data_IF_949274370826
#
_entry.id   IF_949274370826
#
_cell.length_a   1.000
_cell.length_b   1.000
_cell.length_c   1.000
_cell.angle_alpha   90.00
_cell.angle_beta   90.00
_cell.angle_gamma   90.00
#
_symmetry.space_group_name_H-M   'P 1'
#
loop_
_entity.id
_entity.type
_entity.pdbx_description
1 polymer ?
#
# COMPACT_ATOMS: atom_id res chain seq x y z
N UNK A 1 0.09 -45.18 -43.66
CA UNK A 1 -1.38 -46.02 -42.99
C UNK A 1 -1.27 -45.89 -41.52
N UNK A 2 -2.24 -45.04 -40.72
CA UNK A 2 -4.10 -44.45 -41.39
C UNK A 2 -3.61 -43.35 -40.33
N UNK A 3 -3.71 -42.01 -40.32
CA UNK A 3 -4.34 -40.36 -40.99
C UNK A 3 -5.77 -40.79 -39.81
N UNK A 4 -6.43 -40.17 -38.91
CA UNK A 4 -7.47 -39.85 -38.97
C UNK A 4 -7.26 -37.94 -38.50
N UNK A 5 -7.86 -37.11 -39.19
CA UNK A 5 -8.21 -35.81 -38.91
C UNK A 5 -9.00 -35.59 -38.30
N UNK A 6 -8.60 -34.36 -37.52
CA UNK A 6 -10.05 -33.32 -37.12
C UNK A 6 -9.52 -31.94 -37.24
N UNK A 7 -10.08 -31.21 -38.53
CA UNK A 7 -10.08 -29.81 -38.91
C UNK A 7 -11.34 -29.59 -38.21
N UNK A 8 -11.04 -27.65 -37.92
CA UNK A 8 -12.44 -26.97 -38.10
C UNK A 8 -12.45 -26.24 -36.74
N UNK A 9 -12.47 -25.20 -36.27
CA UNK A 9 -12.39 -24.17 -37.26
C UNK A 9 -12.41 -22.76 -36.34
N UNK A 10 -11.45 -21.60 -36.56
CA UNK A 10 -11.39 -20.82 -36.15
C UNK A 10 -12.14 -19.72 -36.22
N UNK A 11 -12.96 -19.16 -35.49
CA UNK A 11 -14.49 -18.44 -35.68
C UNK A 11 -13.88 -17.29 -35.09
N UNK A 12 -13.23 -15.91 -35.64
CA UNK A 12 -12.14 -14.80 -34.93
C UNK A 12 -14.21 -14.32 -35.04
N UNK A 13 -14.80 -13.72 -33.73
CA UNK A 13 -16.01 -12.92 -33.29
C UNK A 13 -15.48 -11.60 -33.95
N UNK A 14 -15.94 -10.46 -34.87
CA UNK A 14 -15.49 -9.27 -34.99
C UNK A 14 -16.20 -8.23 -33.76
N UNK A 15 -15.12 -7.68 -33.47
CA UNK A 15 -15.43 -6.24 -33.00
C UNK A 15 -16.47 -5.25 -33.79
N UNK A 16 -17.38 -4.71 -33.38
CA UNK A 16 -18.04 -3.74 -33.76
C UNK A 16 -19.48 -4.58 -33.92
N UNK A 17 -20.81 -3.93 -33.77
CA UNK A 17 -21.09 -2.11 -33.66
C UNK A 17 -22.74 -2.42 -32.61
N UNK A 18 -22.76 -0.54 -31.86
CA UNK A 18 -23.77 -0.37 -30.95
C UNK A 18 -24.86 -1.49 -30.57
N UNK A 19 -25.04 -1.75 -29.23
CA UNK A 19 -26.52 -1.90 -28.68
C UNK A 19 -26.97 -0.56 -27.74
N UNK A 20 -28.44 -0.07 -28.54
CA UNK A 20 -28.87 0.46 -27.87
C UNK A 20 -29.66 0.98 -26.70
N UNK A 21 -29.68 1.63 -25.63
CA UNK A 21 -30.32 2.00 -24.54
C UNK A 21 -31.50 0.80 -24.78
N UNK A 22 -31.85 0.00 -23.42
CA UNK A 22 -33.17 -0.04 -22.73
C UNK A 22 -33.10 -0.19 -21.50
N UNK A 23 -33.54 0.88 -21.44
CA UNK A 23 -34.76 1.29 -20.56
C UNK A 23 -35.13 0.33 -19.05
N UNK A 24 -34.06 -0.74 -18.62
CA UNK A 24 -33.90 -1.50 -17.67
C UNK A 24 -32.58 -0.91 -16.09
N UNK A 25 -33.23 -0.81 -15.83
CA UNK A 25 -31.87 -0.39 -14.30
C UNK A 25 -31.95 0.60 -12.99
N UNK A 26 -33.05 1.20 -12.77
CA UNK A 26 -33.20 1.86 -11.88
C UNK A 26 -34.10 1.41 -10.58
N UNK A 27 -34.02 1.22 -9.68
CA UNK A 27 -34.82 1.39 -8.41
C UNK A 27 -34.83 2.82 -7.63
N UNK A 28 -36.24 3.31 -7.74
CA UNK A 28 -36.67 4.28 -6.69
C UNK A 28 -36.65 4.02 -5.36
N UNK A 29 -36.08 4.46 -4.66
CA UNK A 29 -36.05 4.47 -3.01
C UNK A 29 -37.21 5.21 -2.63
N UNK A 30 -38.54 4.36 -1.58
CA UNK A 30 -39.82 4.63 -0.65
C UNK A 30 -40.03 5.53 -0.78
N UNK A 31 -40.78 6.86 -0.89
CA UNK A 31 -41.34 7.98 -0.60
C UNK A 31 -41.31 8.51 0.86
N UNK A 32 -41.74 7.69 1.63
CA UNK A 32 -42.55 7.90 2.69
C UNK A 32 -41.30 8.34 4.24
N UNK A 33 -40.24 9.05 4.37
CA UNK A 33 -39.20 9.38 4.76
C UNK A 33 -38.82 10.96 4.90
N UNK A 34 -38.98 11.49 3.37
CA UNK A 34 -38.32 12.65 3.30
C UNK A 34 -40.19 13.33 3.18
N UNK A 35 -40.41 13.60 2.88
CA UNK A 35 -42.04 13.93 2.92
C UNK A 35 -42.35 15.24 4.24
N UNK A 36 -41.91 14.98 5.10
CA UNK A 36 -42.05 16.09 6.17
C UNK A 36 -40.61 16.91 6.20
N UNK A 37 -39.71 16.88 5.74
CA UNK A 37 -38.75 17.92 5.01
C UNK A 37 -39.14 18.79 3.35
N UNK A 38 -39.92 18.50 2.82
CA UNK A 38 -40.44 18.85 1.32
C UNK A 38 -40.82 19.74 1.23
N UNK A 39 -41.00 20.90 2.48
CA UNK A 39 -41.80 22.34 2.69
C UNK A 39 -40.55 23.31 2.35
N UNK A 40 -39.12 22.95 2.09
CA UNK A 40 -38.19 24.06 2.48
C UNK A 40 -37.74 24.11 1.37
N UNK A 41 -37.09 22.65 0.19
CA UNK A 41 -36.39 22.88 -0.56
C UNK A 41 -36.84 21.93 -2.24
N UNK A 42 -36.51 22.30 -3.25
CA UNK A 42 -36.71 22.28 -4.52
C UNK A 42 -35.90 20.72 -4.68
N UNK A 43 -36.52 19.42 -4.31
CA UNK A 43 -35.85 18.33 -4.90
C UNK A 43 -36.32 17.91 -6.05
N UNK A 44 -34.86 18.03 -6.59
CA UNK A 44 -35.36 17.57 -8.40
C UNK A 44 -35.83 15.88 -8.24
N UNK A 45 -36.39 15.11 -9.22
CA UNK A 45 -36.73 14.23 -9.41
C UNK A 45 -35.46 13.01 -9.74
N UNK A 46 -34.71 13.72 -10.28
CA UNK A 46 -33.06 12.70 -10.27
C UNK A 46 -32.31 12.41 -9.18
N UNK A 47 -32.78 13.55 -8.19
CA UNK A 47 -32.32 13.07 -6.65
C UNK A 47 -32.87 11.78 -6.08
N UNK A 48 -33.60 11.12 -6.48
CA UNK A 48 -34.20 9.75 -6.30
C UNK A 48 -33.70 8.25 -6.68
N UNK A 49 -32.91 8.59 -8.15
CA UNK A 49 -32.51 7.76 -8.72
C UNK A 49 -30.91 7.68 -8.19
N UNK A 50 -31.12 6.08 -8.23
CA UNK A 50 -29.61 5.58 -7.73
C UNK A 50 -29.32 4.45 -8.53
N UNK A 51 -28.07 4.21 -9.43
CA UNK A 51 -28.45 2.73 -9.92
C UNK A 51 -28.03 2.00 -9.42
N UNK A 52 -28.28 0.57 -10.51
CA UNK A 52 -28.15 -0.47 -9.78
C UNK A 52 -26.80 -0.85 -9.38
N UNK A 53 -26.25 -1.59 -8.79
CA UNK A 53 -25.10 -2.46 -7.92
C UNK A 53 -24.52 -2.80 -9.34
N UNK A 54 -23.40 -2.08 -9.67
CA UNK A 54 -21.92 -2.25 -11.01
C UNK A 54 -21.53 -3.76 -10.63
N UNK A 55 -22.52 -4.48 -11.43
CA UNK A 55 -21.89 -6.19 -10.67
C UNK A 55 -21.15 -6.19 -11.87
N UNK A 56 -20.63 -5.90 -12.75
CA UNK A 56 -19.77 -6.15 -13.88
C UNK A 56 -18.48 -5.47 -13.65
N UNK A 57 -18.58 -4.33 -13.11
CA UNK A 57 -17.32 -3.52 -12.22
C UNK A 57 -16.88 -4.23 -10.93
N UNK A 58 -17.80 -4.72 -10.52
CA UNK A 58 -17.01 -5.68 -8.94
C UNK A 58 -15.69 -6.63 -9.28
N UNK A 59 -15.06 -6.95 -8.49
CA UNK A 59 -14.30 -7.52 -8.54
C UNK A 59 -14.68 -8.85 -7.72
N UNK A 60 -14.39 -10.10 -7.86
CA UNK A 60 -14.92 -11.63 -7.73
C UNK A 60 -14.65 -11.21 -5.94
N UNK A 61 -16.27 -11.31 -5.67
CA UNK A 61 -16.06 -11.50 -3.98
C UNK A 61 -15.95 -9.92 -3.33
N UNK A 62 -15.50 -9.64 -3.73
CA UNK A 62 -16.71 -7.78 -3.85
C UNK A 62 -17.83 -7.61 -3.61
N UNK A 63 -18.78 -7.03 -2.24
CA UNK A 63 -19.89 -7.01 -2.28
C UNK A 63 -20.08 -5.32 -1.88
N UNK A 64 -21.53 -4.74 -2.56
CA UNK A 64 -21.88 -3.71 -1.82
C UNK A 64 -22.82 -3.64 -0.33
N UNK A 65 -21.93 -2.64 0.15
CA UNK A 65 -22.40 -2.76 1.54
C UNK A 65 -23.70 -1.40 1.58
N UNK A 66 -23.00 -0.19 0.60
CA UNK A 66 -23.83 0.94 1.26
C UNK A 66 -23.80 1.59 -0.61
N UNK A 67 -24.93 2.12 -0.87
CA UNK A 67 -25.32 2.76 -2.32
C UNK A 67 -25.63 4.45 -1.94
N UNK A 68 -25.67 5.66 -2.65
CA UNK A 68 -25.77 6.92 -2.68
C UNK A 68 -25.85 7.39 -3.46
N UNK A 69 -26.79 8.21 -3.87
CA UNK A 69 -26.41 9.97 -4.55
C UNK A 69 -25.50 11.05 -4.33
N UNK A 70 -24.61 10.85 -4.98
CA UNK A 70 -23.20 11.75 -4.57
C UNK A 70 -23.21 13.09 -5.48
N UNK A 71 -22.66 13.93 -5.65
CA UNK A 71 -22.15 15.25 -5.68
C UNK A 71 -20.89 15.07 -6.36
N UNK A 72 -19.96 14.52 -7.09
CA UNK A 72 -18.18 14.25 -7.38
C UNK A 72 -17.67 15.90 -7.80
N UNK A 73 -16.92 16.69 -7.03
CA UNK A 73 -16.22 17.32 -7.32
C UNK A 73 -15.40 16.90 -7.89
N UNK A 74 -15.44 17.48 -9.30
CA UNK A 74 -14.66 17.13 -10.13
C UNK A 74 -13.17 18.16 -10.32
N UNK A 75 -12.49 18.99 -10.00
CA UNK A 75 -11.67 20.42 -9.51
C UNK A 75 -10.59 19.43 -8.33
N UNK A 76 -11.27 18.24 -8.11
CA UNK A 76 -10.37 17.79 -6.97
C UNK A 76 -9.73 15.83 -7.67
N UNK A 77 -10.28 15.82 -9.09
CA UNK A 77 -9.97 14.50 -9.88
C UNK A 77 -8.41 14.91 -10.10
N UNK A 78 -7.41 14.09 -9.89
CA UNK A 78 -5.96 13.90 -10.44
C UNK A 78 -5.15 15.31 -9.76
N UNK A 79 -5.71 15.87 -8.18
CA UNK A 79 -5.18 16.95 -7.79
C UNK A 79 -4.89 16.25 -6.74
N UNK A 80 -3.53 17.27 -6.12
CA UNK A 80 -2.58 16.77 -5.07
C UNK A 80 -2.88 17.59 -4.29
N UNK A 81 -3.75 17.62 -3.18
CA UNK A 81 -4.07 18.02 -1.88
C UNK A 81 -2.76 19.38 -1.55
N UNK A 82 -3.14 20.99 -1.83
CA UNK A 82 -2.50 21.88 -1.67
C UNK A 82 -1.70 22.33 -2.89
N UNK A 83 -1.97 21.76 -3.88
CA UNK A 83 -1.50 22.03 -5.31
C UNK A 83 -2.73 22.07 -5.83
N UNK A 84 -2.77 24.01 -6.23
CA UNK A 84 -3.91 24.26 -6.97
C UNK A 84 -3.20 24.16 -8.61
N UNK A 85 -3.80 22.92 -9.10
CA UNK A 85 -3.65 23.11 -10.73
C UNK A 85 -4.19 24.10 -11.45
N UNK A 86 -3.06 24.79 -12.00
CA UNK A 86 -3.70 25.95 -13.59
C UNK A 86 -4.56 24.84 -14.20
N UNK A 87 -5.35 24.47 -14.39
CA UNK A 87 -5.84 23.89 -15.16
C UNK A 87 -7.40 24.27 -15.71
N UNK A 88 -7.70 25.25 -16.38
CA UNK A 88 -8.83 25.61 -17.28
C UNK A 88 -9.93 26.33 -16.07
N UNK A 89 -10.60 27.51 -16.57
CA UNK A 89 -10.93 28.50 -16.25
C UNK A 89 -12.50 27.88 -16.95
N UNK A 90 -13.45 26.98 -15.89
CA UNK A 90 -14.17 26.43 -16.42
C UNK A 90 -15.69 27.76 -16.20
N UNK A 91 -16.21 28.07 -17.40
CA UNK A 91 -17.24 28.50 -17.44
C UNK A 91 -18.36 28.44 -16.43
N UNK A 92 -18.54 28.70 -15.14
CA UNK A 92 -19.77 28.37 -14.56
C UNK A 92 -19.22 27.29 -13.15
N UNK A 93 -19.51 27.38 -12.13
CA UNK A 93 -19.43 26.73 -11.02
C UNK A 93 -20.07 25.26 -10.76
N UNK A 94 -21.19 25.50 -11.46
CA UNK A 94 -21.88 23.93 -11.40
C UNK A 94 -21.45 23.16 -12.85
N UNK A 95 -20.68 23.70 -14.23
CA UNK A 95 -20.00 22.80 -14.61
C UNK A 95 -18.56 21.54 -13.95
N UNK A 96 -18.53 21.84 -12.96
CA UNK A 96 -17.52 20.82 -12.28
C UNK A 96 -17.80 20.10 -11.02
N UNK A 97 -19.61 19.71 -11.28
CA UNK A 97 -19.73 19.12 -10.48
C UNK A 97 -20.14 17.75 -11.14
N UNK A 98 -19.78 16.58 -10.75
CA UNK A 98 -20.61 15.28 -11.47
C UNK A 98 -21.41 14.80 -10.19
N UNK A 99 -22.95 14.55 -10.97
CA UNK A 99 -24.49 13.88 -10.46
C UNK A 99 -23.80 12.34 -10.80
N UNK A 100 -24.10 11.44 -9.86
CA UNK A 100 -23.55 10.31 -9.65
C UNK A 100 -24.03 9.28 -8.82
N UNK A 101 -24.02 7.81 -9.13
CA UNK A 101 -24.10 7.40 -7.39
C UNK A 101 -22.61 6.59 -6.77
N UNK A 102 -22.25 7.38 -6.08
CA UNK A 102 -21.59 6.46 -4.48
C UNK A 102 -21.70 5.40 -3.97
N UNK A 103 -20.82 4.28 -4.47
CA UNK A 103 -20.84 3.02 -3.79
C UNK A 103 -19.96 2.68 -3.06
N UNK A 104 -20.18 2.42 -1.56
CA UNK A 104 -19.22 1.96 -0.62
C UNK A 104 -19.50 0.30 -0.64
N UNK A 105 -17.83 -0.23 -1.27
CA UNK A 105 -17.87 -1.57 -1.73
C UNK A 105 -17.01 -2.04 0.30
N UNK A 106 -16.71 -3.90 -0.41
CA UNK A 106 -16.09 -4.02 0.46
C UNK A 106 -14.17 -3.80 0.54
N UNK A 107 -14.25 -3.12 -0.24
CA UNK A 107 -13.06 -2.90 -1.25
C UNK A 107 -12.91 -1.46 -1.15
N UNK A 108 -13.70 -0.92 -2.21
CA UNK A 108 -13.31 0.82 -2.42
C UNK A 108 -14.69 1.41 -2.22
N UNK A 109 -14.38 2.63 -2.63
CA UNK A 109 -15.36 3.78 -2.92
C UNK A 109 -15.31 3.86 -4.75
N UNK A 110 -16.37 3.48 -5.36
CA UNK A 110 -16.37 3.51 -6.46
C UNK A 110 -17.98 4.24 -6.73
N UNK A 111 -17.09 5.62 -7.41
CA UNK A 111 -18.28 6.93 -7.80
C UNK A 111 -18.42 6.66 -9.16
N UNK A 112 -19.68 6.37 -9.88
CA UNK A 112 -20.49 6.54 -11.16
C UNK A 112 -21.07 7.81 -11.71
N UNK A 113 -20.65 8.37 -12.49
CA UNK A 113 -20.76 9.20 -12.77
C UNK A 113 -22.84 9.10 -13.97
N UNK A 114 -23.92 9.93 -14.03
CA UNK A 114 -24.80 9.91 -14.48
C UNK A 114 -24.55 10.25 -15.96
N UNK A 115 -23.99 11.20 -16.40
CA UNK A 115 -23.44 11.68 -17.95
C UNK A 115 -23.26 10.48 -18.54
N UNK A 116 -23.91 10.63 -19.77
CA UNK A 116 -24.10 10.00 -20.91
C UNK A 116 -23.52 9.43 -21.99
N UNK A 117 -22.29 10.25 -21.72
CA UNK A 117 -21.15 10.63 -23.36
C UNK A 117 -19.84 9.90 -22.93
N UNK A 118 -19.33 9.36 -21.64
CA UNK A 118 -18.60 8.75 -21.50
C UNK A 118 -18.92 8.28 -19.61
N UNK A 119 -18.54 6.63 -19.31
CA UNK A 119 -18.72 6.72 -17.72
C UNK A 119 -17.33 7.19 -17.06
N UNK A 120 -17.80 8.43 -16.40
CA UNK A 120 -16.91 8.86 -15.46
C UNK A 120 -16.65 8.20 -14.34
N UNK A 121 -15.58 7.45 -14.14
CA UNK A 121 -15.50 6.34 -13.35
C UNK A 121 -14.33 6.83 -11.71
N UNK A 122 -14.88 7.16 -10.46
CA UNK A 122 -13.83 7.28 -9.63
C UNK A 122 -13.82 6.52 -8.94
N UNK A 123 -12.40 5.79 -8.62
CA UNK A 123 -12.39 4.91 -7.59
C UNK A 123 -11.19 5.36 -6.37
N UNK A 124 -11.40 4.90 -5.21
CA UNK A 124 -10.57 5.22 -3.91
C UNK A 124 -10.56 3.79 -2.85
N UNK A 125 -9.47 3.06 -3.17
CA UNK A 125 -9.44 2.04 -2.41
C UNK A 125 -9.51 2.45 -1.05
N UNK A 126 -10.16 1.42 -0.26
CA UNK A 126 -9.99 1.90 1.21
C UNK A 126 -8.89 1.77 2.17
N UNK A 127 -7.74 0.69 1.33
CA UNK A 127 -6.81 0.90 2.44
C UNK A 127 -5.88 1.92 1.57
N UNK A 128 -6.50 2.98 0.51
CA UNK A 128 -5.22 4.42 0.38
C UNK A 128 -5.96 5.81 1.20
N UNK A 129 -7.12 5.17 1.24
CA UNK A 129 -7.89 6.38 3.06
C UNK A 129 -7.15 6.95 4.32
N UNK A 130 -6.72 7.98 3.97
CA UNK A 130 -5.50 8.42 5.57
C UNK A 130 -6.77 8.91 6.22
N UNK A 131 -7.49 9.85 5.61
CA UNK A 131 -8.42 10.51 6.33
C UNK A 131 -10.01 11.30 5.86
N UNK A 132 -10.90 11.03 6.85
CA UNK A 132 -12.23 10.92 5.91
C UNK A 132 -12.17 12.48 7.20
N UNK A 133 -13.18 13.45 6.75
CA UNK A 133 -13.70 14.45 6.95
C UNK A 133 -14.91 14.91 6.43
N UNK A 134 -15.76 15.18 7.29
CA UNK A 134 -17.07 16.02 7.05
C UNK A 134 -17.73 17.63 7.17
N UNK A 135 -17.36 19.10 6.44
CA UNK A 135 -17.91 19.93 6.53
C UNK A 135 -19.19 20.05 6.02
N UNK A 136 -20.22 21.43 6.68
CA UNK A 136 -21.13 21.68 6.02
C UNK A 136 -20.91 22.52 5.23
N UNK A 137 -21.57 22.95 3.51
CA UNK A 137 -21.54 23.49 3.14
C UNK A 137 -22.59 24.30 2.42
N UNK A 138 -22.43 25.37 2.17
CA UNK A 138 -24.02 26.38 1.66
C UNK A 138 -23.08 26.41 -0.10
N UNK A 139 -23.65 25.97 -0.97
CA UNK A 139 -23.44 25.96 -2.48
C UNK A 139 -24.98 26.91 -3.45
N UNK A 140 -25.19 26.98 -4.41
CA UNK A 140 -26.11 27.52 -4.87
C UNK A 140 -27.15 26.79 -5.09
N UNK A 141 -27.21 25.32 -5.06
CA UNK A 141 -28.12 24.12 -4.89
C UNK A 141 -28.18 24.10 -3.30
N UNK A 142 -28.04 24.88 -2.41
CA UNK A 142 -28.71 25.14 -1.23
C UNK A 142 -27.66 24.59 0.03
N UNK A 143 -28.37 24.19 0.81
CA UNK A 143 -26.82 23.59 2.34
C UNK A 143 -26.73 22.25 1.84
N UNK A 144 -25.43 21.85 1.50
CA UNK A 144 -25.44 20.56 1.44
C UNK A 144 -24.29 19.78 2.79
N UNK A 145 -23.96 18.70 2.96
CA UNK A 145 -22.83 17.81 3.87
C UNK A 145 -21.56 17.61 2.78
N UNK A 146 -20.33 18.16 2.95
CA UNK A 146 -19.66 17.37 2.11
C UNK A 146 -18.26 16.88 2.72
N UNK A 147 -18.34 15.41 1.99
CA UNK A 147 -17.22 14.53 2.64
C UNK A 147 -16.26 14.36 1.89
N UNK A 148 -14.79 15.00 2.69
CA UNK A 148 -13.57 15.02 2.24
C UNK A 148 -12.97 13.79 2.13
N UNK A 149 -12.50 13.25 1.63
CA UNK A 149 -11.87 11.66 0.88
C UNK A 149 -10.26 12.18 0.83
N UNK A 150 -9.28 12.57 1.97
CA UNK A 150 -7.75 12.47 1.70
C UNK A 150 -7.17 11.02 1.92
N UNK A 151 -6.48 11.01 0.73
CA UNK A 151 -5.55 9.68 0.87
C UNK A 151 -4.44 9.52 0.89
N UNK A 152 -3.49 8.48 1.05
CA UNK A 152 -2.10 8.01 1.45
C UNK A 152 -0.86 8.67 0.15
N UNK A 153 -2.24 8.53 -1.12
CA UNK A 153 -0.81 9.49 -2.04
C UNK A 153 -1.15 10.93 -2.75
N UNK A 154 -1.56 11.46 -1.61
CA UNK A 154 -1.97 12.81 -1.62
C UNK A 154 -3.27 13.18 -2.52
N UNK A 155 -3.67 12.70 -2.69
CA UNK A 155 -5.39 12.85 -3.31
C UNK A 155 -6.26 13.07 -2.16
N UNK A 156 -6.61 14.46 -3.03
CA UNK A 156 -7.92 14.81 -2.33
C UNK A 156 -9.30 14.77 -3.68
N UNK A 157 -10.61 13.61 -2.34
CA UNK A 157 -11.51 13.61 -3.39
C UNK A 157 -12.72 14.13 -2.73
N UNK A 158 -13.53 14.60 -2.95
CA UNK A 158 -14.91 15.39 -2.46
C UNK A 158 -15.98 15.24 -3.00
N UNK A 159 -17.19 14.68 -2.27
CA UNK A 159 -18.71 14.30 -2.50
C UNK A 159 -19.53 15.46 -1.82
N UNK A 160 -20.44 15.61 -2.46
CA UNK A 160 -21.16 16.75 -1.90
C UNK A 160 -22.69 16.03 -1.90
N UNK A 161 -23.56 16.35 -0.52
CA UNK A 161 -25.18 15.52 -0.24
C UNK A 161 -25.87 16.29 -0.14
N UNK A 162 -27.12 16.44 -0.80
CA UNK A 162 -28.13 17.45 -0.72
C UNK A 162 -28.78 17.64 0.51
N UNK A 163 -28.79 16.23 1.65
CA UNK A 163 -28.73 16.19 2.85
C UNK A 163 -28.20 15.86 3.76
N UNK A 164 -28.45 16.42 5.42
CA UNK A 164 -27.58 15.82 6.36
C UNK A 164 -27.34 14.48 6.53
N UNK A 165 -28.45 14.24 6.51
CA UNK A 165 -28.84 12.84 7.61
C UNK A 165 -27.93 11.59 6.38
N UNK A 166 -27.82 11.63 5.25
CA UNK A 166 -27.34 11.00 4.04
C UNK A 166 -25.90 10.93 4.07
N UNK A 167 -24.80 12.13 4.63
CA UNK A 167 -23.90 12.09 4.46
C UNK A 167 -23.21 11.90 6.10
N UNK A 168 -23.97 11.50 6.93
CA UNK A 168 -24.12 11.31 8.22
C UNK A 168 -23.35 10.06 8.28
N UNK A 169 -24.59 9.22 7.56
CA UNK A 169 -24.71 7.61 7.53
C UNK A 169 -23.73 7.17 6.54
N UNK A 170 -23.00 8.15 5.73
CA UNK A 170 -21.68 7.82 4.77
C UNK A 170 -20.63 7.90 5.37
N UNK A 171 -20.55 8.91 6.34
CA UNK A 171 -19.34 8.83 6.72
C UNK A 171 -19.30 7.70 8.04
N UNK A 172 -20.37 7.73 8.32
CA UNK A 172 -20.30 6.11 9.40
C UNK A 172 -19.98 4.73 9.46
N UNK A 173 -20.73 4.89 8.09
CA UNK A 173 -20.12 3.31 7.57
C UNK A 173 -19.10 3.36 6.93
N UNK A 174 -18.03 4.12 5.90
CA UNK A 174 -17.32 4.09 5.64
C UNK A 174 -16.14 4.17 6.92
N UNK A 175 -16.44 5.18 7.88
CA UNK A 175 -15.36 5.17 9.25
C UNK A 175 -15.31 3.69 9.89
N UNK A 176 -16.89 2.86 9.68
CA UNK A 176 -16.86 1.56 10.69
C UNK A 176 -15.79 0.90 9.67
N UNK A 177 -16.18 0.64 8.63
CA UNK A 177 -15.09 -0.29 7.25
C UNK A 177 -13.94 -0.58 7.77
N UNK A 178 -12.95 1.61 8.30
CA UNK A 178 -11.95 1.75 8.28
C UNK A 178 -11.49 1.05 9.43
N UNK A 179 -11.93 1.25 10.48
CA UNK A 179 -11.73 0.72 11.86
C UNK A 179 -11.34 -0.81 12.16
N UNK A 180 -12.41 -1.33 11.06
CA UNK A 180 -11.99 -2.67 10.92
C UNK A 180 -10.67 -3.53 10.25
N UNK A 181 -10.68 -4.65 10.16
CA UNK A 181 -9.26 -5.06 9.65
C UNK A 181 -10.06 -5.24 7.90
N UNK A 182 -9.56 -4.20 7.21
CA UNK A 182 -9.33 -4.57 5.87
C UNK A 182 -8.78 -5.51 5.15
N UNK A 183 -9.83 -6.66 4.28
CA UNK A 183 -9.44 -7.29 4.02
C UNK A 183 -7.76 -7.35 2.46
N UNK A 184 -6.93 -7.69 2.91
CA UNK A 184 -6.17 -7.67 1.59
C UNK A 184 -6.46 -7.77 0.30
N UNK A 185 -6.02 -6.61 -0.61
CA UNK A 185 -6.32 -6.70 -1.84
C UNK A 185 -6.17 -8.24 -2.89
N UNK A 186 -5.40 -8.92 -2.20
CA UNK A 186 -5.06 -10.65 -3.31
C UNK A 186 -6.20 -11.05 -2.79
N UNK A 187 -6.98 -11.06 -1.70
CA UNK A 187 -8.43 -11.83 -1.37
C UNK A 187 -9.56 -11.73 -2.21
N UNK A 188 -9.66 -9.96 -2.47
CA UNK A 188 -10.78 -9.42 -3.28
C UNK A 188 -10.69 -9.76 -4.68
N UNK A 189 -9.45 -10.33 -4.91
CA UNK A 189 -9.27 -10.49 -6.39
C UNK A 189 -9.77 -11.81 -7.53
N UNK A 190 -10.04 -12.84 -6.26
CA UNK A 190 -9.88 -14.29 -6.79
C UNK A 190 -9.97 -14.73 -7.81
N UNK A 191 -9.07 -13.89 -8.73
CA UNK A 191 -8.50 -14.78 -9.65
C UNK A 191 -7.39 -15.45 -8.84
N UNK A 192 -6.68 -16.99 -10.11
CA UNK A 192 -5.70 -17.78 -9.30
C UNK A 192 -4.64 -16.42 -9.15
N UNK A 193 -4.23 -16.36 -7.74
CA UNK A 193 -2.99 -15.44 -7.55
C UNK A 193 -1.90 -15.60 -8.14
N UNK A 194 -1.08 -14.98 -9.11
CA UNK A 194 0.13 -15.27 -10.14
C UNK A 194 1.04 -15.48 -8.51
N UNK A 195 1.43 -16.81 -8.33
CA UNK A 195 2.44 -17.00 -7.43
C UNK A 195 3.76 -16.64 -7.77
N UNK A 196 4.11 -16.73 -9.03
CA UNK A 196 5.43 -16.96 -9.68
C UNK A 196 6.24 -15.58 -8.47
N UNK A 197 5.89 -14.69 -8.04
CA UNK A 197 6.74 -13.77 -7.51
C UNK A 197 7.09 -13.68 -6.11
N UNK A 198 6.59 -14.65 -5.69
CA UNK A 198 7.12 -15.60 -4.22
C UNK A 198 8.56 -16.62 -4.23
N UNK A 199 8.94 -17.08 -5.61
CA UNK A 199 9.95 -17.33 -6.01
C UNK A 199 11.08 -16.57 -6.80
N UNK A 200 10.67 -15.38 -6.71
CA UNK A 200 11.61 -14.12 -7.32
C UNK A 200 13.00 -13.81 -6.49
N UNK A 201 13.07 -14.41 -5.27
CA UNK A 201 13.96 -14.38 -4.41
C UNK A 201 14.60 -15.72 -3.72
N UNK A 202 15.64 -15.88 -4.15
CA UNK A 202 16.45 -16.84 -3.73
C UNK A 202 17.77 -16.55 -3.58
N UNK A 203 18.04 -16.59 -1.43
CA UNK A 203 19.24 -16.38 -1.13
C UNK A 203 20.85 -16.56 -1.55
N UNK A 204 20.55 -17.97 -1.93
CA UNK A 204 21.74 -18.44 -2.37
C UNK A 204 22.12 -17.84 -3.99
N UNK A 205 21.21 -18.27 -4.80
CA UNK A 205 21.62 -17.26 -5.89
C UNK A 205 21.89 -16.03 -6.46
N UNK A 206 21.50 -14.81 -4.89
CA UNK A 206 21.93 -13.71 -4.53
C UNK A 206 23.07 -14.09 -4.47
N UNK A 207 23.18 -14.50 -3.27
CA UNK A 207 24.77 -14.55 -2.86
C UNK A 207 25.66 -14.66 -3.73
N UNK A 208 25.16 -15.78 -4.95
CA UNK A 208 26.35 -15.88 -6.07
C UNK A 208 26.49 -14.89 -7.07
N UNK A 209 25.64 -14.20 -7.31
CA UNK A 209 25.29 -12.72 -7.81
C UNK A 209 26.02 -11.87 -7.08
N UNK A 210 25.71 -11.79 -6.07
CA UNK A 210 27.34 -10.74 -5.75
C UNK A 210 28.35 -10.81 -5.43
N UNK A 211 28.95 -12.01 -6.20
CA UNK A 211 29.85 -13.05 -6.37
C UNK A 211 30.96 -13.14 -5.25
N UNK A 212 29.79 -14.05 -4.01
CA UNK A 212 30.73 -14.50 -2.85
C UNK A 212 31.02 -15.52 -3.04
N UNK A 213 32.25 -16.09 -2.53
CA UNK A 213 32.29 -17.60 -2.79
C UNK A 213 32.89 -18.15 -1.39
N UNK A 214 32.18 -19.35 -1.68
CA UNK A 214 31.91 -20.31 -0.51
C UNK A 214 33.38 -20.26 0.28
N UNK A 215 33.89 -21.05 1.71
CA UNK A 215 35.25 -21.09 1.89
C UNK A 215 35.50 -22.35 1.20
N UNK A 216 36.49 -22.54 0.73
CA UNK A 216 36.30 -23.72 0.19
C UNK A 216 37.40 -24.84 1.62
N UNK A 217 36.92 -25.88 1.51
CA UNK A 217 37.17 -26.98 2.56
C UNK A 217 38.73 -27.53 2.63
N UNK A 218 39.51 -27.05 3.89
CA UNK A 218 41.04 -27.41 3.81
C UNK A 218 41.98 -26.87 3.60
N UNK A 219 42.10 -25.19 3.65
CA UNK A 219 42.80 -23.86 3.65
C UNK A 219 42.12 -22.68 4.45
N UNK A 220 42.71 -22.35 5.44
CA UNK A 220 42.22 -20.47 6.61
C UNK A 220 40.62 -20.17 5.79
N UNK A 221 39.68 -20.22 7.20
CA UNK A 221 38.34 -19.88 6.56
C UNK A 221 38.03 -18.71 6.67
N UNK A 222 38.26 -18.34 5.24
CA UNK A 222 38.06 -16.50 4.48
C UNK A 222 36.85 -16.83 3.63
N UNK A 223 36.67 -15.31 3.26
CA UNK A 223 35.19 -15.15 2.49
C UNK A 223 34.08 -14.78 3.24
N UNK A 224 33.18 -15.14 3.08
CA UNK A 224 31.88 -15.02 3.17
C UNK A 224 30.86 -16.74 3.42
N UNK A 225 29.88 -16.71 4.34
CA UNK A 225 28.92 -17.98 4.30
C UNK A 225 27.95 -17.22 4.31
N UNK A 226 26.60 -17.66 4.31
CA UNK A 226 25.25 -17.35 4.40
C UNK A 226 25.57 -18.38 6.04
N UNK A 227 24.75 -17.59 6.81
CA UNK A 227 24.09 -18.34 8.27
C UNK A 227 22.74 -18.51 8.52
N UNK A 228 22.85 -19.56 8.74
CA UNK A 228 21.02 -19.92 9.31
C UNK A 228 20.94 -19.91 10.16
N UNK A 229 21.68 -19.24 11.70
CA UNK A 229 21.52 -19.31 12.99
C UNK A 229 20.36 -18.26 13.17
N UNK A 230 19.82 -17.89 12.36
CA UNK A 230 18.48 -16.73 12.68
C UNK A 230 16.68 -17.77 11.92
N UNK A 231 17.05 -19.48 11.37
CA UNK A 231 16.40 -19.72 10.31
C UNK A 231 14.54 -19.89 11.26
N UNK A 232 14.67 -19.99 12.69
CA UNK A 232 13.48 -20.06 13.05
C UNK A 232 13.09 -18.65 13.92
N UNK A 233 13.85 -17.65 13.17
CA UNK A 233 13.89 -16.43 13.77
C UNK A 233 13.57 -15.93 15.47
N UNK A 234 14.47 -16.63 16.00
CA UNK A 234 14.75 -16.89 17.08
C UNK A 234 15.44 -15.75 18.12
N UNK A 235 16.94 -15.61 17.06
CA UNK A 235 17.55 -14.34 17.62
C UNK A 235 17.58 -12.97 17.14
N UNK A 236 16.58 -12.80 15.94
CA UNK A 236 15.70 -11.66 15.71
C UNK A 236 14.96 -11.97 14.75
N UNK A 237 13.59 -11.56 15.55
CA UNK A 237 12.16 -11.58 14.99
C UNK A 237 11.84 -10.91 13.80
N UNK A 238 12.81 -10.07 13.26
CA UNK A 238 13.13 -8.75 12.62
C UNK A 238 14.14 -8.94 11.25
N UNK A 239 15.21 -9.95 11.28
CA UNK A 239 16.23 -10.63 10.14
C UNK A 239 15.25 -11.52 9.29
N UNK A 240 16.00 -11.65 8.02
CA UNK A 240 15.60 -13.09 7.32
C UNK A 240 15.93 -14.09 8.02
N UNK A 241 15.79 -15.67 7.56
CA UNK A 241 16.01 -16.47 8.42
C UNK A 241 17.44 -16.81 7.89
N UNK A 242 17.72 -16.23 6.81
CA UNK A 242 19.03 -16.56 6.39
C UNK A 242 19.77 -15.11 6.30
N UNK A 243 21.54 -14.84 5.98
CA UNK A 243 22.27 -14.01 5.77
C UNK A 243 23.63 -14.00 5.99
N UNK A 244 24.29 -12.88 5.24
CA UNK A 244 25.46 -13.12 4.72
C UNK A 244 26.40 -12.51 5.89
N UNK A 245 27.69 -13.17 6.59
CA UNK A 245 28.49 -12.77 7.60
C UNK A 245 30.13 -13.44 6.81
N UNK A 246 30.93 -12.73 7.92
CA UNK A 246 32.45 -13.39 7.35
C UNK A 246 32.18 -15.07 7.85
N UNK A 247 33.26 -15.90 7.12
CA UNK A 247 32.92 -17.33 7.66
C UNK A 247 33.93 -17.70 8.32
N UNK A 248 34.43 -16.84 9.07
CA UNK A 248 35.21 -17.18 9.99
C UNK A 248 34.06 -16.78 11.30
N UNK A 249 33.36 -16.44 11.45
CA UNK A 249 32.45 -16.19 12.60
C UNK A 249 31.53 -17.41 12.94
N UNK A 250 31.44 -17.73 13.92
CA UNK A 250 30.70 -18.99 14.05
C UNK A 250 29.51 -18.04 14.65
N UNK A 251 28.73 -19.10 14.90
CA UNK A 251 26.87 -18.88 14.93
C UNK A 251 26.60 -18.80 16.90
N UNK A 252 27.57 -19.09 17.48
CA UNK A 252 27.66 -19.06 18.49
C UNK A 252 27.94 -17.32 18.99
N UNK A 253 29.48 -16.86 17.87
CA UNK A 253 29.06 -15.72 18.48
C UNK A 253 28.14 -14.68 17.71
N UNK A 254 27.86 -15.03 16.56
CA UNK A 254 26.42 -14.03 16.23
C UNK A 254 25.50 -14.05 17.11
N UNK A 255 25.16 -15.17 17.89
CA UNK A 255 23.93 -15.13 19.16
C UNK A 255 24.58 -14.17 19.99
N UNK A 256 26.11 -14.00 20.57
CA UNK A 256 26.70 -13.00 21.47
C UNK A 256 26.72 -11.81 21.04
N UNK A 257 26.65 -11.43 20.04
CA UNK A 257 26.74 -9.86 19.09
C UNK A 257 25.06 -9.58 19.24
N UNK A 258 24.09 -10.82 19.06
CA UNK A 258 22.51 -10.59 19.20
C UNK A 258 22.42 -9.83 20.64
N UNK A 259 22.88 -10.06 21.38
CA UNK A 259 22.37 -9.40 22.79
C UNK A 259 23.06 -7.80 22.67
N UNK A 260 24.03 -7.94 22.37
CA UNK A 260 24.69 -6.32 22.41
C UNK A 260 24.20 -5.86 20.96
N UNK A 261 23.26 -5.80 19.67
CA UNK A 261 22.35 -5.05 18.69
C UNK A 261 21.14 -5.05 19.20
N UNK A 262 20.40 -3.56 19.11
CA UNK A 262 19.07 -3.01 19.42
C UNK A 262 18.15 -4.33 18.46
N UNK A 263 17.36 -5.06 18.91
CA UNK A 263 16.50 -6.31 18.64
C UNK A 263 17.23 -7.02 17.98
N UNK A 264 18.29 -7.66 18.23
CA UNK A 264 18.82 -8.51 17.75
C UNK A 264 19.58 -8.76 16.01
N UNK A 265 19.98 -7.18 15.43
CA UNK A 265 20.05 -7.10 14.85
C UNK A 265 21.53 -6.61 14.60
N UNK A 266 22.46 -8.22 14.18
CA UNK A 266 23.69 -7.87 13.84
C UNK A 266 24.16 -7.13 12.73
N UNK A 267 25.04 -6.89 12.28
CA UNK A 267 26.07 -6.60 11.00
C UNK A 267 25.73 -7.87 10.05
N UNK A 268 25.32 -7.57 9.14
CA UNK A 268 25.03 -8.59 8.17
C UNK A 268 25.32 -8.13 6.75
N UNK A 269 25.78 -8.61 6.03
CA UNK A 269 25.80 -8.10 4.90
C UNK A 269 25.24 -8.48 3.97
N UNK A 270 25.00 -6.87 2.97
CA UNK A 270 23.88 -6.90 2.12
C UNK A 270 24.36 -6.88 0.58
N UNK A 271 25.38 -6.11 0.44
CA UNK A 271 25.93 -5.68 -0.65
C UNK A 271 27.24 -6.02 -1.11
N UNK A 272 28.21 -6.59 -2.25
CA UNK A 272 29.33 -6.39 -2.15
C UNK A 272 29.68 -6.13 -3.56
N UNK A 273 30.64 -4.80 -3.98
CA UNK A 273 30.88 -3.89 -5.12
C UNK A 273 31.87 -4.75 -5.66
N UNK A 274 31.76 -5.16 -6.87
CA UNK A 274 33.49 -5.65 -7.98
C UNK A 274 34.74 -5.34 -7.54
N UNK A 275 35.01 -4.21 -6.38
CA UNK A 275 36.55 -3.88 -6.29
C UNK A 275 36.28 -4.41 -4.41
N UNK A 276 35.35 -5.57 -4.42
CA UNK A 276 35.62 -6.10 -2.70
C UNK A 276 34.98 -5.39 -1.86
N UNK A 277 34.51 -3.96 -2.08
CA UNK A 277 33.76 -3.33 -0.72
C UNK A 277 32.54 -3.36 -0.51
N UNK A 278 32.41 -3.96 0.59
CA UNK A 278 31.15 -4.88 1.12
C UNK A 278 30.50 -3.66 2.02
N UNK A 279 28.53 -3.68 1.71
CA UNK A 279 28.06 -2.56 2.49
C UNK A 279 27.17 -3.83 3.19
N UNK A 280 27.41 -3.89 4.80
CA UNK A 280 26.56 -4.61 6.19
C UNK A 280 25.44 -3.52 6.52
N UNK A 281 24.39 -4.13 7.20
CA UNK A 281 23.64 -2.98 7.91
C UNK A 281 23.53 -4.31 9.58
N UNK A 282 23.06 -3.00 10.27
CA UNK A 282 23.04 -3.57 12.33
C UNK A 282 21.66 -2.30 12.33
N UNK A 283 21.48 -2.76 13.55
CA UNK A 283 20.68 -1.45 14.40
C UNK A 283 21.88 -1.37 14.93
N UNK A 284 21.73 -0.23 15.89
CA UNK A 284 22.48 0.70 17.20
C UNK A 284 22.99 -0.26 17.83
N UNK A 285 24.36 -0.28 18.82
CA UNK A 285 25.08 -0.83 19.50
C UNK A 285 24.43 -0.99 20.67
N UNK A 286 24.10 -1.07 22.09
CA UNK A 286 23.59 -0.88 23.31
C UNK A 286 24.66 -0.56 24.00
N UNK A 287 25.45 0.15 23.75
CA UNK A 287 26.71 0.63 24.57
C UNK A 287 25.94 1.22 25.74
N UNK A 288 24.84 2.07 25.88
CA UNK A 288 24.31 3.11 26.69
C UNK A 288 24.97 4.17 27.60
N UNK A 289 24.79 4.66 28.51
CA UNK A 289 25.44 5.55 29.36
C UNK A 289 27.00 4.99 30.12
N UNK A 290 26.77 3.86 30.56
CA UNK A 290 27.81 2.65 30.95
C UNK A 290 29.30 2.38 30.04
N UNK A 291 28.64 2.86 28.83
CA UNK A 291 29.86 2.70 27.68
C UNK A 291 30.31 1.13 27.18
N UNK A 292 29.36 0.37 27.58
CA UNK A 292 29.41 -1.12 27.21
C UNK A 292 29.72 -1.31 26.21
N UNK A 293 30.99 -2.24 26.10
CA UNK A 293 31.92 -3.30 24.87
C UNK A 293 31.05 -4.48 24.58
N UNK A 294 31.57 -5.16 23.44
CA UNK A 294 31.29 -6.50 23.23
C UNK A 294 32.46 -7.13 22.10
N UNK A 295 33.25 -7.89 22.98
CA UNK A 295 34.50 -8.55 22.93
C UNK A 295 34.24 -9.53 21.29
N UNK A 296 33.02 -9.99 20.91
CA UNK A 296 32.35 -10.35 20.07
C UNK A 296 32.30 -10.14 18.87
N UNK A 297 31.73 -8.50 19.01
CA UNK A 297 31.25 -7.55 18.04
C UNK A 297 32.33 -6.59 17.61
N UNK A 298 33.05 -6.37 18.76
CA UNK A 298 34.45 -6.16 17.88
C UNK A 298 35.60 -6.92 17.01
N UNK A 299 35.82 -8.03 17.47
CA UNK A 299 36.16 -9.32 16.91
C UNK A 299 35.37 -9.34 15.70
N UNK A 300 34.25 -8.90 15.54
CA UNK A 300 33.42 -9.44 14.15
C UNK A 300 33.67 -8.16 13.07
N UNK A 301 34.03 -6.47 13.50
CA UNK A 301 34.56 -5.69 12.88
C UNK A 301 35.92 -5.92 12.24
N UNK A 302 37.21 -6.76 13.11
CA UNK A 302 37.91 -7.17 12.40
C UNK A 302 37.98 -8.28 11.63
N UNK A 303 37.00 -9.20 11.38
CA UNK A 303 37.02 -9.75 10.29
C UNK A 303 36.44 -9.37 9.45
N UNK A 304 35.25 -8.55 9.09
CA UNK A 304 34.71 -8.09 8.20
C UNK A 304 36.37 -7.36 7.31
N UNK A 305 36.97 -6.46 8.15
CA UNK A 305 38.34 -5.71 7.38
C UNK A 305 38.88 -6.38 7.33
N UNK A 306 39.35 -7.29 7.73
CA UNK A 306 40.00 -9.10 7.35
C UNK A 306 39.87 -9.27 5.68
N UNK A 307 38.44 -9.56 5.50
CA UNK A 307 38.07 -9.99 4.31
C UNK A 307 37.98 -8.88 3.17
N UNK A 308 37.71 -7.66 3.76
CA UNK A 308 37.63 -6.67 3.15
C UNK A 308 38.72 -5.55 2.87
N UNK A 309 39.49 -5.51 1.73
CA UNK A 309 41.01 -5.08 1.81
C UNK A 309 40.63 -3.13 1.86
N UNK A 310 40.74 -2.71 3.28
CA UNK A 310 40.58 -1.58 3.22
C UNK A 310 40.45 -1.17 5.24
N UNK A 311 39.78 0.23 5.02
CA UNK A 311 39.44 0.88 5.84
C UNK A 311 38.18 0.46 6.48
N UNK A 312 37.31 -0.03 7.39
CA UNK A 312 36.09 0.50 7.73
C UNK A 312 35.38 1.67 8.64
N UNK A 313 34.24 1.46 8.11
CA UNK A 313 33.19 2.79 8.31
C UNK A 313 32.08 2.90 8.26
N UNK A 314 31.83 3.44 9.76
CA UNK A 314 30.44 3.55 10.82
C UNK A 314 29.68 4.78 10.03
N UNK A 315 28.64 4.23 9.48
CA UNK A 315 27.51 5.43 9.05
C UNK A 315 26.53 5.28 9.55
N UNK A 316 26.12 6.23 10.55
CA UNK A 316 25.25 5.94 11.67
C UNK A 316 23.83 7.37 10.82
N UNK A 317 22.88 6.77 10.18
CA UNK A 317 21.95 7.62 9.35
C UNK A 317 21.06 8.73 10.49
N UNK A 318 21.23 8.40 11.41
CA UNK A 318 20.85 9.53 12.53
C UNK A 318 21.59 11.09 12.34
N UNK A 319 20.79 11.94 13.03
CA UNK A 319 21.39 13.06 14.06
C UNK A 319 22.05 13.10 14.40
N UNK A 320 23.92 13.82 14.85
CA UNK A 320 24.15 13.89 16.12
C UNK A 320 23.76 13.82 17.55
N UNK A 321 22.55 14.21 17.26
CA UNK A 321 21.28 14.78 18.45
C UNK A 321 20.82 13.63 19.03
N UNK A 322 20.21 12.93 17.83
CA UNK A 322 19.52 12.06 18.12
C UNK A 322 20.23 10.44 18.25
N UNK A 323 21.14 10.73 17.80
CA UNK A 323 22.45 9.33 18.43
C UNK A 323 22.67 9.58 19.95
N UNK A 324 23.37 11.15 19.98
CA UNK A 324 23.35 11.13 21.67
C UNK A 324 22.11 11.07 22.25
N UNK A 325 21.14 11.44 22.05
CA UNK A 325 19.94 11.08 22.94
C UNK A 325 19.35 9.56 23.22
N UNK A 326 20.30 8.71 22.04
CA UNK A 326 20.12 7.17 22.48
C UNK A 326 20.81 6.68 23.43
N UNK A 327 22.33 6.79 23.86
CA UNK A 327 22.93 6.46 24.68
C UNK A 327 21.80 6.69 26.06
N UNK A 328 21.43 7.96 26.08
CA UNK A 328 20.75 7.75 27.54
C UNK A 328 19.82 6.79 27.54
N UNK A 329 18.93 6.43 26.55
CA UNK A 329 18.17 5.11 26.21
C UNK A 329 18.17 3.59 26.31
N UNK A 330 19.68 3.63 26.84
CA UNK A 330 20.55 2.45 26.58
C UNK A 330 21.29 2.18 24.87
N UNK A 331 21.03 2.80 24.29
CA UNK A 331 21.70 2.68 23.03
C UNK A 331 22.89 3.26 22.67
N UNK A 332 23.07 3.73 21.08
CA UNK A 332 24.47 4.49 21.49
C UNK A 332 25.07 4.54 19.55
N UNK A 333 26.19 4.38 19.76
CA UNK A 333 26.63 4.13 18.65
C UNK A 333 28.68 3.87 18.79
N UNK A 334 29.34 3.11 17.86
CA UNK A 334 30.41 2.26 17.81
C UNK A 334 31.87 3.08 18.84
#
# INVERSE_FOLDING_TARGET
MRTTDWRGGEGAVPYNTRRSVEEDSWTEVERKELDQLAHTSFVSDSMYLVMESPAGALYMGETVHFKVHALCDQSTLGSVAGVSGKNKVAKDEDDNVMHGTLFLTSYRLLFRSFHHQEEELVEVHLHNIAELAEFRVNGKLGPMSQLEVSCKNFELIKFNFPGEAVSGDAYVKISQILMNKLQPAAYVFARQPDTSGWAAYDPQAEFTRLGFKAPKSGTQIGGFRIAHVNNNYKMSSTYPSAFVVPASVSDGELRKISFFHARGRVPAVTYRHKNDVVVARCAQPLVGLRKKRCTSDEAYMVALRRECKGKLLFIDCRSQTSAYGNIALGGGFE
#
